data_IF_823839071144
#
_entry.id   IF_823839071144
#
_cell.length_a   1.000
_cell.length_b   1.000
_cell.length_c   1.000
_cell.angle_alpha   90.00
_cell.angle_beta   90.00
_cell.angle_gamma   90.00
#
_symmetry.space_group_name_H-M   'P 1'
#
loop_
_entity.id
_entity.type
_entity.pdbx_description
1 polymer ?
#
# COMPACT_ATOMS: atom_id res chain seq x y z
N UNK A 1 17.77 -4.24 9.39
CA UNK A 1 16.68 -4.31 8.69
C UNK A 1 16.76 -5.23 7.74
N UNK A 2 15.04 -6.43 7.81
CA UNK A 2 14.47 -6.54 7.30
C UNK A 2 13.82 -6.33 6.34
N UNK A 3 13.92 -6.64 5.24
CA UNK A 3 12.78 -5.86 4.23
C UNK A 3 11.72 -7.05 3.59
N UNK A 4 10.63 -7.15 3.24
CA UNK A 4 9.88 -7.90 2.17
C UNK A 4 10.81 -7.97 0.70
N UNK A 5 10.95 -8.98 0.41
CA UNK A 5 11.67 -9.12 -0.87
C UNK A 5 10.55 -9.42 -2.14
N UNK A 6 9.24 -9.08 -1.93
CA UNK A 6 8.44 -9.26 -2.80
C UNK A 6 7.06 -8.52 -2.70
N UNK A 7 6.09 -7.94 -3.44
CA UNK A 7 5.34 -7.61 -3.36
C UNK A 7 4.09 -8.01 -3.61
N UNK A 8 2.78 -7.54 -2.92
CA UNK A 8 1.30 -8.50 -2.72
C UNK A 8 0.74 -7.21 -4.10
N UNK A 9 0.00 -7.62 -4.88
CA UNK A 9 -0.95 -7.00 -5.53
C UNK A 9 -2.49 -8.31 -5.79
N UNK A 10 -3.13 -7.49 -5.76
CA UNK A 10 -4.66 -8.29 -6.20
C UNK A 10 -4.80 -9.34 -7.12
N UNK A 11 -3.97 -8.79 -8.32
CA UNK A 11 -3.89 -9.44 -9.58
C UNK A 11 -3.01 -8.74 -10.43
N UNK A 12 -3.06 -8.78 -12.02
CA UNK A 12 -2.12 -8.19 -12.85
C UNK A 12 -3.02 -7.42 -13.57
N UNK A 13 -4.16 -6.99 -13.44
CA UNK A 13 -4.99 -6.38 -14.06
C UNK A 13 -4.77 -4.90 -13.82
N UNK A 14 -4.55 -4.27 -15.08
CA UNK A 14 -3.87 -2.26 -15.09
C UNK A 14 -5.56 -1.89 -15.58
N UNK A 15 -5.44 -0.80 -15.84
CA UNK A 15 -6.90 0.55 -15.59
C UNK A 15 -6.26 1.01 -17.08
N UNK A 16 -7.19 0.85 -17.74
CA UNK A 16 -6.79 1.84 -19.14
C UNK A 16 -7.80 3.18 -19.23
N UNK A 17 -8.21 3.84 -20.41
CA UNK A 17 -9.26 4.64 -20.59
C UNK A 17 -10.18 4.30 -20.52
N UNK A 18 -10.72 3.22 -21.11
CA UNK A 18 -12.08 2.48 -21.83
C UNK A 18 -12.23 1.54 -20.32
N UNK A 19 -11.38 1.00 -19.52
CA UNK A 19 -11.35 -0.19 -18.48
C UNK A 19 -11.04 0.65 -17.15
N UNK A 20 -11.64 0.00 -16.26
CA UNK A 20 -11.24 0.29 -15.05
C UNK A 20 -11.24 -1.14 -14.15
N UNK A 21 -10.31 -1.02 -13.53
CA UNK A 21 -9.64 -1.96 -12.31
C UNK A 21 -10.13 -1.01 -11.16
N UNK A 22 -10.80 -1.93 -9.97
CA UNK A 22 -10.99 -0.97 -9.07
C UNK A 22 -10.05 -1.10 -8.05
N UNK A 23 -9.97 -0.27 -7.02
CA UNK A 23 -8.97 -0.27 -5.94
C UNK A 23 -9.22 -0.94 -5.48
N UNK A 24 -8.23 -2.27 -4.90
CA UNK A 24 -8.27 -3.39 -4.01
C UNK A 24 -8.51 -3.10 -2.76
N UNK A 25 -8.72 -3.66 -1.95
CA UNK A 25 -8.72 -3.59 -0.44
C UNK A 25 -8.28 -5.28 0.12
N UNK A 26 -7.25 -4.94 1.22
CA UNK A 26 -6.29 -6.12 1.79
C UNK A 26 -6.86 -6.16 3.63
N UNK A 27 -6.87 -7.02 3.70
CA UNK A 27 -7.16 -7.27 5.31
C UNK A 27 -6.35 -8.75 5.85
N UNK A 28 -5.57 -8.55 6.93
CA UNK A 28 -5.29 -9.65 7.77
C UNK A 28 -5.65 -9.30 9.24
N UNK A 29 -6.17 -10.10 9.70
CA UNK A 29 -6.58 -10.69 11.55
C UNK A 29 -5.20 -11.14 12.18
N UNK A 30 -5.29 -10.75 12.88
CA UNK A 30 -4.50 -11.28 14.09
C UNK A 30 -4.61 -11.14 15.24
N UNK A 31 -3.80 -11.88 16.53
CA UNK A 31 -4.38 -11.92 17.95
C UNK A 31 -3.57 -11.28 18.66
N UNK A 32 -3.23 -10.56 20.00
CA UNK A 32 -1.84 -10.33 20.94
C UNK A 32 -2.73 -11.33 21.91
N UNK A 33 -2.04 -11.65 22.94
CA UNK A 33 -2.11 -13.10 23.35
C UNK A 33 -1.82 -11.93 24.89
N UNK A 34 -1.68 -10.63 25.16
CA UNK A 34 -1.19 -9.87 26.21
C UNK A 34 -1.67 -8.24 25.66
N UNK A 35 -0.93 -6.92 26.30
CA UNK A 35 -0.96 -5.75 26.02
C UNK A 35 0.55 -5.60 25.12
N UNK A 36 0.23 -5.35 23.86
CA UNK A 36 1.15 -5.01 23.70
C UNK A 36 2.32 -3.87 23.94
N UNK A 37 3.57 -4.22 24.04
CA UNK A 37 4.89 -3.30 24.51
C UNK A 37 4.82 -2.67 23.29
N UNK A 38 5.31 -3.07 22.12
CA UNK A 38 5.74 -2.43 20.57
C UNK A 38 4.40 -2.60 19.67
N UNK A 39 4.87 -1.21 19.01
CA UNK A 39 3.93 -2.07 17.14
C UNK A 39 4.45 -0.93 16.55
N UNK A 40 5.24 -1.54 15.53
CA UNK A 40 5.72 -0.59 14.30
C UNK A 40 5.08 -1.46 12.92
N UNK A 41 4.86 -0.56 12.24
CA UNK A 41 4.88 -1.17 11.04
C UNK A 41 5.24 -0.52 9.23
N UNK A 42 6.02 -1.00 8.51
CA UNK A 42 6.75 -0.72 7.56
C UNK A 42 6.04 -1.00 6.33
N UNK A 43 5.68 0.02 5.49
CA UNK A 43 4.61 -0.25 4.38
C UNK A 43 5.45 0.57 3.42
N UNK A 44 5.44 -0.61 2.21
CA UNK A 44 5.88 0.32 0.95
C UNK A 44 4.99 0.01 0.18
N UNK A 45 4.71 1.52 -0.75
CA UNK A 45 3.65 1.16 -1.53
C UNK A 45 3.78 1.61 -3.27
N UNK A 46 3.65 0.82 -3.94
CA UNK A 46 3.65 1.00 -5.44
C UNK A 46 2.46 1.36 -6.18
N UNK A 47 2.01 2.77 -6.07
CA UNK A 47 0.79 3.81 -6.52
C UNK A 47 0.61 4.63 -5.03
N UNK A 48 -0.58 4.38 -4.57
CA UNK A 48 -0.91 4.95 -3.54
C UNK A 48 -1.62 4.15 -2.40
N UNK A 49 -1.71 4.23 -1.07
CA UNK A 49 -2.20 2.99 -0.43
C UNK A 49 -3.01 3.69 0.67
N UNK A 50 -4.13 3.92 1.76
CA UNK A 50 -4.50 4.11 3.01
C UNK A 50 -4.58 2.87 3.40
N UNK A 51 -3.88 3.56 4.92
CA UNK A 51 -3.71 2.25 6.09
C UNK A 51 -4.74 2.25 7.36
N UNK A 52 -5.38 1.55 7.86
CA UNK A 52 -5.78 1.26 8.80
C UNK A 52 -6.01 0.69 9.23
N UNK A 53 -5.56 0.39 10.70
CA UNK A 53 -6.18 -0.59 12.06
C UNK A 53 -7.27 -0.56 12.70
N UNK A 54 -7.98 -1.72 12.91
CA UNK A 54 -9.02 -1.87 13.82
C UNK A 54 -9.93 -0.98 13.44
N UNK A 55 -10.50 -0.65 12.39
CA UNK A 55 -10.82 0.43 11.62
C UNK A 55 -10.70 1.63 11.56
N UNK A 56 -9.87 2.16 12.05
CA UNK A 56 -9.12 3.54 12.51
C UNK A 56 -8.34 3.68 10.98
N UNK A 57 -8.49 5.02 10.30
CA UNK A 57 -7.38 5.38 9.42
C UNK A 57 -6.43 6.03 9.42
N UNK A 58 -5.37 5.43 9.36
CA UNK A 58 -4.08 5.75 10.12
C UNK A 58 -3.19 6.51 9.30
N UNK A 59 -3.30 6.67 8.16
CA UNK A 59 -2.74 7.23 6.81
C UNK A 59 -1.94 8.26 7.20
N UNK A 60 -0.87 8.94 7.13
CA UNK A 60 0.11 9.84 7.34
C UNK A 60 -0.44 11.44 6.41
N UNK A 61 -0.67 11.22 5.36
CA UNK A 61 -1.16 12.44 4.03
C UNK A 61 -1.79 11.78 2.90
N UNK A 62 -2.45 12.62 2.64
CA UNK A 62 -2.97 12.22 0.95
C UNK A 62 -1.84 11.46 0.56
N UNK A 63 -2.31 10.75 -0.60
CA UNK A 63 -1.73 10.27 -1.55
C UNK A 63 0.09 9.77 -1.11
N UNK A 64 -0.22 8.74 0.03
CA UNK A 64 0.62 8.39 0.92
C UNK A 64 1.20 7.04 -0.35
N UNK A 65 2.53 6.94 -0.37
CA UNK A 65 3.80 6.79 0.13
C UNK A 65 4.07 8.65 -0.76
N UNK A 66 4.87 8.14 -1.67
CA UNK A 66 5.38 8.89 -2.54
C UNK A 66 5.51 8.76 -3.79
N UNK A 67 5.66 9.38 -4.83
CA UNK A 67 5.55 9.16 -6.00
C UNK A 67 7.17 8.72 -6.15
N UNK A 68 7.98 7.63 -7.09
CA UNK A 68 9.28 7.33 -7.09
C UNK A 68 9.26 6.97 -8.52
N UNK A 69 10.60 6.50 -9.19
CA UNK A 69 10.92 5.37 -10.35
C UNK A 69 11.24 4.00 -9.61
N UNK A 70 10.08 3.38 -9.84
CA UNK A 70 10.55 1.83 -8.68
C UNK A 70 11.45 0.82 -9.04
N UNK A 71 11.80 1.13 -10.69
CA UNK A 71 12.88 0.67 -10.92
C UNK A 71 14.88 1.15 -10.68
N UNK A 72 14.40 2.32 -9.87
CA UNK A 72 15.40 2.93 -8.95
C UNK A 72 15.90 2.98 -7.60
N UNK A 73 14.45 3.74 -7.22
CA UNK A 73 14.13 3.19 -5.78
C UNK A 73 12.75 3.21 -5.41
N UNK A 74 12.23 2.86 -4.39
CA UNK A 74 10.84 3.20 -3.89
C UNK A 74 10.70 3.73 -2.29
N UNK A 75 10.25 4.33 -1.74
CA UNK A 75 9.94 5.08 -0.35
C UNK A 75 8.80 3.62 0.54
N UNK A 76 9.66 3.82 1.91
CA UNK A 76 8.52 2.94 2.59
C UNK A 76 8.11 4.09 3.83
N UNK A 77 7.07 3.87 4.14
CA UNK A 77 6.77 4.60 5.70
C UNK A 77 6.90 3.90 6.59
N UNK A 78 7.05 4.39 8.01
CA UNK A 78 7.40 3.83 9.27
C UNK A 78 5.97 4.37 9.74
N UNK A 79 5.15 3.32 10.34
CA UNK A 79 3.89 3.71 11.63
C UNK A 79 3.91 3.20 12.65
N UNK A 80 4.05 4.01 13.88
CA UNK A 80 4.10 3.46 14.85
C UNK A 80 2.14 2.91 15.24
N UNK A 81 2.11 1.84 15.74
CA UNK A 81 0.86 1.53 15.65
C UNK A 81 0.56 1.31 17.42
N UNK A 82 1.39 1.62 18.07
CA UNK A 82 0.88 1.60 19.61
C UNK A 82 -0.48 2.20 19.88
N UNK A 83 -0.66 3.30 19.84
CA UNK A 83 -1.66 3.78 20.07
C UNK A 83 -2.95 3.44 19.41
N UNK A 84 -3.04 2.32 18.57
CA UNK A 84 -4.06 1.71 17.64
C UNK A 84 -4.49 -0.11 17.65
N UNK A 85 -3.15 -0.45 18.93
CA UNK A 85 -3.22 -2.18 19.02
C UNK A 85 -4.64 -1.90 20.75
N UNK A 86 -4.88 -3.42 20.58
CA UNK A 86 -5.29 -3.84 21.72
C UNK A 86 -5.26 -5.55 21.78
N UNK A 87 -5.50 -5.88 23.03
CA UNK A 87 -5.18 -7.25 23.67
C UNK A 87 -6.07 -8.24 23.13
N UNK A 88 -6.19 -9.35 22.49
CA UNK A 88 -6.76 -9.98 21.35
C UNK A 88 -6.62 -9.62 20.14
N UNK A 89 -7.67 -9.62 19.56
CA UNK A 89 -8.02 -9.48 17.89
C UNK A 89 -7.68 -8.39 17.32
N UNK A 90 -7.18 -7.89 16.47
CA UNK A 90 -6.83 -7.07 15.67
C UNK A 90 -7.01 -7.49 14.51
N UNK A 91 -7.27 -6.27 13.06
CA UNK A 91 -6.79 -6.01 12.21
C UNK A 91 -6.34 -4.96 11.38
N UNK A 92 -5.40 -5.38 10.45
CA UNK A 92 -4.66 -4.53 10.00
C UNK A 92 -5.34 -4.27 7.97
N UNK A 93 -6.06 -3.04 7.82
CA UNK A 93 -6.53 -2.71 6.57
C UNK A 93 -5.32 -1.93 5.35
N UNK A 94 -5.51 -2.31 4.31
CA UNK A 94 -5.06 -1.86 3.13
C UNK A 94 -5.63 -1.43 2.16
N UNK A 95 -5.72 -0.06 1.72
CA UNK A 95 -7.08 0.11 0.57
C UNK A 95 -5.79 0.42 -0.80
N UNK A 96 -5.69 0.13 -1.45
CA UNK A 96 -4.28 0.50 -2.58
C UNK A 96 -5.08 1.44 -3.80
N UNK A 97 -4.57 2.66 -4.10
CA UNK A 97 -4.73 3.51 -5.21
C UNK A 97 -3.96 3.04 -6.54
N UNK A 98 -4.69 3.34 -8.38
CA UNK A 98 -3.30 3.33 -8.73
C UNK A 98 -1.85 3.91 -9.44
N UNK A 99 -2.52 5.26 -8.44
CA UNK A 99 -1.46 6.78 -8.45
C UNK A 99 -0.34 6.37 -9.74
N UNK A 100 0.80 6.51 -9.52
CA UNK A 100 1.46 6.86 -11.15
C UNK A 100 2.06 5.19 -11.45
N UNK A 101 2.09 3.89 -10.51
CA UNK A 101 2.23 2.94 -10.79
C UNK A 101 1.16 2.01 -11.97
N UNK A 102 -0.19 2.67 -11.89
CA UNK A 102 -1.04 2.28 -12.88
C UNK A 102 -1.68 3.21 -13.46
N UNK A 103 -1.37 4.55 -13.94
CA UNK A 103 -2.04 5.75 -14.23
C UNK A 103 -2.22 5.35 -16.09
N UNK A 104 -3.58 5.33 -15.95
CA UNK A 104 -4.36 5.39 -17.33
C UNK A 104 -4.04 6.84 -18.29
N UNK A 105 -4.20 7.73 -17.79
CA UNK A 105 -3.73 8.88 -18.65
C UNK A 105 -2.21 9.24 -18.74
N UNK A 106 -1.28 8.54 -18.11
CA UNK A 106 0.33 8.99 -18.40
C UNK A 106 0.82 8.83 -19.74
N UNK A 107 -0.01 8.95 -20.91
CA UNK A 107 0.98 9.07 -22.13
C UNK A 107 1.54 10.50 -22.47
N UNK A 108 1.28 11.31 -21.84
CA UNK A 108 2.12 12.52 -21.92
C UNK A 108 3.63 12.15 -21.36
N UNK A 109 3.15 11.67 -20.21
CA UNK A 109 4.82 11.35 -19.65
C UNK A 109 5.41 9.59 -19.73
N UNK A 110 4.39 9.56 -21.08
CA UNK A 110 4.88 7.77 -21.24
C UNK A 110 5.37 6.93 -20.01
N UNK A 111 4.27 6.74 -19.43
CA UNK A 111 3.69 6.02 -18.22
C UNK A 111 2.86 4.63 -18.92
N UNK A 112 2.67 5.22 -19.40
CA UNK A 112 1.98 3.61 -20.76
C UNK A 112 2.94 2.65 -20.52
N UNK A 113 4.31 3.31 -21.42
CA UNK A 113 5.49 2.82 -21.67
C UNK A 113 6.60 2.11 -20.60
N UNK A 114 6.15 2.63 -19.16
CA UNK A 114 7.09 2.44 -18.16
C UNK A 114 7.09 0.93 -17.69
N UNK A 115 8.13 0.52 -17.84
CA UNK A 115 8.72 -1.26 -17.67
C UNK A 115 8.42 -1.80 -15.80
N UNK A 116 8.23 -0.59 -15.36
CA UNK A 116 7.60 -0.54 -13.94
C UNK A 116 5.99 -0.85 -13.79
N UNK A 117 5.15 -0.51 -14.58
CA UNK A 117 3.87 0.09 -14.89
C UNK A 117 3.12 -1.88 -14.71
N UNK A 118 2.63 -1.48 -13.84
CA UNK A 118 1.63 -2.52 -13.32
C UNK A 118 0.47 -2.32 -12.48
N UNK A 119 -0.24 -3.50 -11.68
CA UNK A 119 -1.10 -3.00 -10.39
C UNK A 119 -0.66 -2.52 -9.70
N UNK A 120 -1.35 -1.91 -8.70
CA UNK A 120 -1.29 -1.37 -7.89
C UNK A 120 -1.12 -2.22 -6.59
N UNK A 121 0.55 -2.32 -5.98
CA UNK A 121 0.77 -3.27 -4.92
C UNK A 121 1.56 -2.93 -3.97
N UNK A 122 1.82 -3.37 -2.67
CA UNK A 122 2.32 -2.97 -1.16
C UNK A 122 3.47 -4.09 -1.14
N UNK A 123 4.44 -3.70 0.20
CA UNK A 123 4.70 -4.51 0.82
C UNK A 123 5.09 -3.82 2.30
#
# INVERSE_FOLDING_TARGET
MEFPVSFISAGEASSTLTEYVPAPYFRKGFTLGGKPQSGELLICGLGFYELFINGTKITKGALAPYISAPTDLVYYDKYDLMPYLQQGENVLGVLLGNGFQNNPGGYVWNFDKAVWRGSPRFA
#
